data_IF_728521810931
#
_entry.id   IF_728521810931
#
_cell.length_a   1.000
_cell.length_b   1.000
_cell.length_c   1.000
_cell.angle_alpha   90.00
_cell.angle_beta   90.00
_cell.angle_gamma   90.00
#
_symmetry.space_group_name_H-M   'P 1'
#
loop_
_entity.id
_entity.type
_entity.pdbx_description
1 polymer ?
#
# COMPACT_ATOMS: atom_id res chain seq x y z
N UNK A 1 -12.21 11.22 -10.66
CA UNK A 1 -12.17 10.84 -9.27
C UNK A 1 -11.57 10.80 -8.97
N UNK A 2 -11.08 10.94 -7.62
CA UNK A 2 -10.35 10.52 -6.59
C UNK A 2 -10.72 9.57 -5.25
N UNK A 3 -10.05 8.06 -5.43
CA UNK A 3 -10.53 7.44 -4.24
C UNK A 3 -9.35 7.40 -3.58
N UNK A 4 -9.79 7.14 -2.33
CA UNK A 4 -8.95 7.22 -0.86
C UNK A 4 -7.95 6.05 -0.90
N UNK A 5 -6.68 6.06 -0.42
CA UNK A 5 -5.72 4.81 -0.02
C UNK A 5 -6.21 3.42 0.10
N UNK A 6 -7.77 3.51 1.18
CA UNK A 6 -8.46 2.50 1.52
C UNK A 6 -9.28 1.96 0.61
N UNK A 7 -9.98 2.90 -0.59
CA UNK A 7 -10.77 2.14 -1.55
C UNK A 7 -9.63 1.73 -2.76
N UNK A 8 -8.40 2.13 -2.68
CA UNK A 8 -7.81 1.35 -3.84
C UNK A 8 -7.33 0.10 -2.89
N UNK A 9 -6.84 0.09 -1.96
CA UNK A 9 -6.17 -1.11 -0.89
C UNK A 9 -7.98 -2.09 -1.24
N UNK A 10 -9.20 -1.91 -0.92
CA UNK A 10 -10.17 -2.61 -1.46
C UNK A 10 -10.70 -3.39 -2.50
N UNK A 11 -10.14 -2.36 -3.87
CA UNK A 11 -9.95 -2.78 -5.02
C UNK A 11 -8.87 -4.02 -4.99
N UNK A 12 -7.47 -3.86 -5.25
CA UNK A 12 -6.33 -4.89 -4.61
C UNK A 12 -7.17 -6.05 -3.69
N UNK A 13 -7.55 -5.57 -2.82
CA UNK A 13 -8.08 -6.83 -1.78
C UNK A 13 -9.00 -7.86 -2.26
N UNK A 14 -9.70 -7.74 -3.24
CA UNK A 14 -10.22 -8.48 -4.46
C UNK A 14 -10.09 -9.31 -4.95
N UNK A 15 -8.43 -9.29 -5.31
CA UNK A 15 -7.62 -10.06 -5.86
C UNK A 15 -6.60 -10.71 -4.92
N UNK A 16 -6.79 -10.31 -3.87
CA UNK A 16 -5.34 -10.25 -2.88
C UNK A 16 -4.18 -9.61 -3.15
N UNK A 17 -3.54 -10.45 -4.63
CA UNK A 17 -2.41 -9.44 -5.30
C UNK A 17 -2.93 -9.09 -6.79
N UNK A 18 -2.28 -7.86 -7.02
CA UNK A 18 -2.28 -7.39 -8.87
C UNK A 18 -0.37 -7.38 -9.17
N UNK A 19 -0.57 -7.43 -10.44
CA UNK A 19 0.74 -6.51 -10.95
C UNK A 19 0.06 -5.05 -11.25
N UNK A 20 1.27 -4.19 -11.35
CA UNK A 20 0.84 -2.91 -11.94
C UNK A 20 -0.08 -2.82 -13.00
N UNK A 21 -0.05 -3.79 -14.00
CA UNK A 21 -0.61 -3.31 -15.03
C UNK A 21 -2.47 -4.05 -15.18
N UNK A 22 -2.16 -5.25 -14.36
CA UNK A 22 -3.75 -5.27 -13.78
C UNK A 22 -4.63 -4.25 -12.55
N UNK A 23 -3.78 -4.04 -12.19
CA UNK A 23 -4.08 -2.59 -11.30
C UNK A 23 -4.72 -1.26 -12.09
N UNK A 24 -3.73 -1.21 -13.29
CA UNK A 24 -4.20 -0.20 -14.02
C UNK A 24 -5.50 -0.93 -14.97
N UNK A 25 -5.63 -1.92 -15.38
CA UNK A 25 -7.08 -2.47 -15.66
C UNK A 25 -8.09 -2.23 -14.91
N UNK A 26 -8.19 -2.90 -13.41
CA UNK A 26 -9.05 -2.26 -12.52
C UNK A 26 -9.51 -1.13 -12.27
N UNK A 27 -8.27 -0.05 -12.30
CA UNK A 27 -8.64 1.33 -12.17
C UNK A 27 -9.48 2.08 -13.74
N UNK A 28 -9.64 1.64 -14.70
CA UNK A 28 -10.10 1.76 -15.85
C UNK A 28 -11.08 1.44 -15.86
N UNK A 29 -11.59 0.06 -15.34
CA UNK A 29 -13.13 -0.64 -15.59
C UNK A 29 -13.83 -0.04 -14.68
N UNK A 30 -13.42 0.44 -13.19
CA UNK A 30 -14.00 0.99 -12.32
C UNK A 30 -14.32 2.38 -12.68
N UNK A 31 -13.30 3.26 -13.45
CA UNK A 31 -13.34 4.55 -13.33
C UNK A 31 -14.50 4.67 -15.08
N UNK A 32 -14.46 3.64 -15.79
CA UNK A 32 -15.58 3.63 -16.89
C UNK A 32 -16.91 3.46 -16.21
N UNK A 33 -17.13 2.54 -14.87
CA UNK A 33 -18.27 2.59 -14.59
C UNK A 33 -19.13 3.03 -13.52
N UNK A 34 -17.80 4.16 -13.39
CA UNK A 34 -18.27 4.98 -11.97
C UNK A 34 -18.39 6.28 -13.46
N UNK A 35 -17.96 6.56 -14.67
CA UNK A 35 -18.35 8.01 -15.57
C UNK A 35 -16.92 8.59 -15.17
N UNK A 36 -15.96 8.42 -14.75
CA UNK A 36 -14.75 9.24 -14.74
C UNK A 36 -13.57 8.39 -14.00
N UNK A 37 -12.85 8.89 -14.55
CA UNK A 37 -10.97 8.31 -14.52
C UNK A 37 -10.92 8.44 -13.27
N UNK A 38 -10.13 7.20 -12.67
CA UNK A 38 -9.35 7.12 -11.38
C UNK A 38 -8.04 7.81 -11.90
N UNK A 39 -7.34 8.43 -11.26
CA UNK A 39 -5.85 8.77 -11.66
C UNK A 39 -4.97 7.70 -11.09
N UNK A 40 -4.15 7.22 -11.60
CA UNK A 40 -2.50 6.87 -11.03
C UNK A 40 -1.86 7.40 -9.84
N UNK A 41 -2.09 8.78 -9.74
CA UNK A 41 -2.01 9.53 -8.17
C UNK A 41 -2.63 8.62 -6.69
N UNK A 42 -3.77 8.07 -7.03
CA UNK A 42 -4.53 7.34 -6.05
C UNK A 42 -3.65 6.13 -5.61
N UNK A 43 -2.71 5.48 -6.74
CA UNK A 43 -2.01 4.34 -6.10
C UNK A 43 -0.90 4.75 -5.43
N UNK A 44 0.04 5.53 -5.93
CA UNK A 44 1.13 5.97 -5.56
C UNK A 44 1.30 7.21 -3.83
N UNK A 45 -0.48 7.35 -3.79
CA UNK A 45 -0.63 7.60 -2.35
C UNK A 45 -1.22 6.41 -1.99
N UNK A 46 -1.90 5.29 -1.62
CA UNK A 46 -2.13 4.25 -1.35
C UNK A 46 -0.91 3.62 -0.46
N UNK A 47 0.35 3.79 -1.63
CA UNK A 47 1.76 3.25 -1.46
C UNK A 47 2.52 4.07 -0.79
N UNK A 48 2.57 5.24 -0.69
CA UNK A 48 3.23 6.38 0.22
C UNK A 48 2.24 6.29 2.01
N UNK A 49 1.11 5.92 1.53
CA UNK A 49 0.60 5.99 2.74
C UNK A 49 0.41 3.70 4.02
N UNK A 50 1.14 3.39 2.97
CA UNK A 50 1.69 1.88 2.73
C UNK A 50 -0.01 1.30 3.44
N UNK A 51 -0.89 1.72 2.53
CA UNK A 51 -1.74 0.97 2.81
C UNK A 51 -1.69 -0.21 1.50
N UNK A 52 -1.05 0.24 0.36
CA UNK A 52 -0.54 -1.12 -0.71
C UNK A 52 1.01 -1.35 -0.23
N UNK A 53 1.48 -2.42 -0.31
CA UNK A 53 2.89 -2.81 -0.80
C UNK A 53 3.31 -3.04 -1.87
N UNK A 54 3.86 -2.43 -2.50
CA UNK A 54 4.54 -3.42 -3.94
C UNK A 54 5.78 -4.07 -3.52
N UNK A 55 6.18 -5.47 -3.98
CA UNK A 55 6.84 -6.48 -3.54
C UNK A 55 7.44 -7.20 -5.02
N UNK A 56 8.27 -7.90 -5.19
CA UNK A 56 8.97 -8.50 -6.01
C UNK A 56 8.20 -10.06 -5.71
N UNK A 57 8.58 -10.88 -6.72
CA UNK A 57 7.79 -12.29 -6.61
C UNK A 57 8.22 -13.18 -8.04
N UNK A 58 8.94 -14.02 -7.92
CA UNK A 58 9.15 -15.13 -8.73
C UNK A 58 9.82 -13.77 -10.25
N UNK A 59 10.47 -13.17 -9.67
CA UNK A 59 11.04 -11.68 -11.22
C UNK A 59 9.68 -11.19 -10.97
N UNK A 60 8.63 -10.54 -10.74
CA UNK A 60 7.44 -9.40 -11.14
C UNK A 60 7.17 -9.17 -10.22
N UNK A 61 6.64 -7.86 -10.42
CA UNK A 61 6.01 -7.01 -9.60
C UNK A 61 4.81 -7.21 -9.26
N UNK A 62 4.66 -7.28 -8.06
CA UNK A 62 3.26 -7.15 -7.39
C UNK A 62 3.06 -6.26 -6.31
N UNK A 63 1.67 -5.84 -6.03
CA UNK A 63 1.05 -5.25 -4.87
C UNK A 63 0.49 -6.06 -4.59
N UNK A 64 0.02 -5.52 -3.36
CA UNK A 64 -0.64 -6.03 -1.87
C UNK A 64 -1.32 -5.08 -1.00
N UNK A 65 -2.21 -5.22 -0.56
CA UNK A 65 -2.92 -4.55 0.70
C UNK A 65 -1.78 -4.66 1.70
N UNK A 66 -1.25 -2.99 2.26
CA UNK A 66 0.07 -2.88 3.07
C UNK A 66 -0.72 -3.20 4.53
N UNK A 67 0.48 -2.83 5.82
CA UNK A 67 -0.19 -2.64 6.92
C UNK A 67 -0.67 -2.00 7.56
N UNK A 68 -1.11 -0.84 6.96
CA UNK A 68 -2.31 0.57 7.12
C UNK A 68 -2.96 0.45 6.54
N UNK A 69 -3.57 -0.46 6.05
CA UNK A 69 -4.67 0.01 5.09
C UNK A 69 -6.30 -1.14 6.18
N UNK A 70 -7.09 -0.35 6.07
CA UNK A 70 -8.41 -0.77 6.34
C UNK A 70 -9.19 -0.59 4.98
N UNK A 71 -8.96 -1.53 4.38
CA UNK A 71 -9.81 -1.97 2.80
C UNK A 71 -11.21 -1.71 2.45
N UNK A 72 -11.59 -0.83 1.90
CA UNK A 72 -13.07 -0.71 1.52
C UNK A 72 -13.11 -0.70 0.10
N UNK A 73 -14.30 -1.39 -0.56
CA UNK A 73 -14.42 -1.60 -2.06
C UNK A 73 -15.18 -0.43 -2.21
N UNK A 74 -14.94 0.31 -3.20
CA UNK A 74 -15.32 1.32 -3.85
C UNK A 74 -16.81 0.80 -4.61
N UNK A 75 -17.64 2.01 -4.67
CA UNK A 75 -18.84 1.36 -5.14
C UNK A 75 -18.72 0.95 -6.79
N UNK A 76 -20.03 0.03 -7.08
CA UNK A 76 -19.15 -0.94 -8.59
C UNK A 76 -18.11 -1.60 -8.51
N UNK A 77 -17.23 -1.78 -7.77
CA UNK A 77 -15.78 -2.67 -7.57
C UNK A 77 -15.93 -4.25 -7.72
N UNK A 78 -17.16 -4.43 -6.65
CA UNK A 78 -17.47 -5.64 -6.01
C UNK A 78 -17.49 -6.91 -7.09
N UNK A 79 -18.00 -6.62 -8.21
CA UNK A 79 -17.32 -7.25 -9.63
C UNK A 79 -16.27 -7.14 -10.47
N UNK A 80 -15.15 -6.76 -10.32
CA UNK A 80 -13.94 -6.80 -11.04
C UNK A 80 -13.36 -7.99 -11.14
N UNK A 81 -13.41 -8.89 -10.25
CA UNK A 81 -12.89 -10.23 -10.81
C UNK A 81 -13.02 -10.53 -11.65
N UNK A 82 -14.57 -10.64 -11.90
CA UNK A 82 -15.29 -11.84 -12.75
C UNK A 82 -15.24 -10.90 -14.25
N UNK A 83 -15.75 -9.44 -14.32
CA UNK A 83 -15.29 -8.55 -15.39
C UNK A 83 -13.95 -8.91 -16.03
N UNK A 84 -13.02 -8.67 -15.05
CA UNK A 84 -11.32 -8.54 -15.73
C UNK A 84 -10.58 -10.13 -15.87
N UNK A 85 -11.96 -11.51 -15.89
CA UNK A 85 -11.22 -12.51 -15.75
C UNK A 85 -9.87 -12.79 -15.21
N UNK A 86 -9.78 -12.12 -13.47
CA UNK A 86 -8.36 -12.67 -12.99
C UNK A 86 -9.32 -13.03 -11.43
N UNK A 87 -8.34 -14.53 -11.45
CA UNK A 87 -8.37 -15.19 -10.41
C UNK A 87 -7.73 -14.68 -8.93
N UNK A 88 -8.14 -14.32 -8.30
CA UNK A 88 -7.57 -14.36 -6.56
C UNK A 88 -6.68 -15.27 -6.23
N UNK A 89 -5.38 -14.61 -5.80
CA UNK A 89 -3.90 -14.98 -5.69
C UNK A 89 -3.63 -14.58 -3.77
N UNK A 90 -3.00 -15.81 -3.56
CA UNK A 90 -2.50 -15.37 -2.02
C UNK A 90 -0.93 -14.57 -2.12
N UNK A 91 -1.12 -13.26 -1.63
CA UNK A 91 0.51 -12.90 -1.60
C UNK A 91 1.50 -13.64 -0.98
N UNK A 92 2.83 -13.67 -1.28
CA UNK A 92 3.44 -14.65 -0.65
C UNK A 92 3.87 -13.61 0.72
N UNK A 93 3.44 -13.80 1.81
CA UNK A 93 3.74 -13.00 2.99
C UNK A 93 5.22 -12.66 3.78
N UNK A 94 5.99 -13.62 3.33
CA UNK A 94 7.46 -13.05 3.57
C UNK A 94 7.67 -12.28 2.47
N UNK A 95 7.85 -12.38 1.72
CA UNK A 95 8.16 -11.20 0.68
C UNK A 95 7.68 -10.25 0.57
N UNK A 96 6.39 -9.87 1.39
CA UNK A 96 5.28 -8.90 0.98
C UNK A 96 5.77 -7.89 2.52
N UNK A 97 6.73 -8.33 3.78
CA UNK A 97 6.49 -8.41 4.85
C UNK A 97 7.72 -7.89 4.65
N UNK A 98 9.10 -8.25 3.95
CA UNK A 98 10.14 -7.91 3.51
C UNK A 98 10.41 -6.61 2.92
N UNK A 99 9.44 -6.54 1.44
CA UNK A 99 9.29 -5.26 1.40
C UNK A 99 9.07 -4.10 2.24
N UNK A 100 7.72 -4.13 3.11
CA UNK A 100 6.79 -3.42 3.69
C UNK A 100 8.56 -2.70 4.96
N UNK A 101 9.03 -3.27 5.20
CA UNK A 101 10.37 -3.61 6.01
C UNK A 101 11.64 -2.20 5.45
N UNK A 102 11.94 -3.21 4.21
CA UNK A 102 13.00 -1.98 3.30
C UNK A 102 12.40 -0.58 2.98
N UNK A 103 11.30 -0.70 2.11
CA UNK A 103 10.25 0.90 2.37
C UNK A 103 10.55 1.69 3.24
N UNK A 104 10.18 1.34 4.54
CA UNK A 104 10.15 1.64 5.41
C UNK A 104 11.20 2.17 6.35
N UNK A 105 12.96 1.41 6.44
CA UNK A 105 13.75 1.36 6.50
C UNK A 105 14.47 2.77 5.25
N UNK A 106 14.04 2.87 4.37
CA UNK A 106 14.59 3.92 3.34
C UNK A 106 13.49 5.17 3.23
N UNK A 107 12.49 4.98 3.68
CA UNK A 107 12.08 6.48 4.32
C UNK A 107 12.09 7.13 5.68
N UNK A 108 12.74 6.08 6.54
CA UNK A 108 12.98 7.07 7.81
C UNK A 108 14.29 7.17 7.49
N UNK A 109 15.24 6.43 6.90
CA UNK A 109 16.36 7.65 6.88
C UNK A 109 16.64 8.50 6.07
N UNK A 110 15.69 8.80 5.04
CA UNK A 110 15.40 9.81 4.12
C UNK A 110 14.70 11.07 5.00
N UNK A 111 13.75 10.50 5.63
CA UNK A 111 13.16 11.55 6.28
C UNK A 111 14.10 11.94 7.45
N UNK A 112 14.57 11.16 8.08
CA UNK A 112 15.73 11.69 9.18
C UNK A 112 16.70 12.58 8.50
N UNK A 113 17.05 12.37 7.44
CA UNK A 113 18.07 13.19 6.55
C UNK A 113 17.66 14.67 6.05
N UNK A 114 16.78 14.67 5.81
CA UNK A 114 15.77 16.17 5.76
C UNK A 114 15.42 16.87 6.97
N UNK A 115 15.32 16.24 8.09
CA UNK A 115 14.76 16.57 8.83
C UNK A 115 13.19 17.12 8.71
N UNK A 116 12.98 16.59 8.45
CA UNK A 116 11.10 16.84 7.79
C UNK A 116 10.24 16.16 8.62
N UNK A 117 9.93 16.88 10.27
CA UNK A 117 9.52 16.60 11.32
C UNK A 117 7.95 15.85 11.01
N UNK A 118 7.44 15.97 9.87
CA UNK A 118 6.22 15.72 9.74
C UNK A 118 6.45 14.79 8.88
N UNK A 119 7.21 14.17 8.26
CA UNK A 119 7.46 12.99 8.10
C UNK A 119 7.90 11.50 8.53
N UNK A 120 8.98 12.32 9.42
CA UNK A 120 9.41 11.60 11.07
C UNK A 120 8.03 10.81 11.62
N UNK A 121 7.03 11.76 12.33
CA UNK A 121 5.87 11.24 12.88
C UNK A 121 4.92 10.39 12.28
N UNK A 122 4.68 10.76 11.15
CA UNK A 122 3.62 9.05 10.07
C UNK A 122 4.70 8.41 10.30
N UNK A 123 6.02 8.41 10.18
CA UNK A 123 6.65 7.20 10.33
C UNK A 123 6.61 6.52 11.42
N UNK A 124 6.60 7.16 12.92
CA UNK A 124 6.07 6.63 13.86
C UNK A 124 5.21 6.27 14.32
N UNK A 125 3.92 6.44 13.23
CA UNK A 125 2.70 5.58 13.24
C UNK A 125 2.33 4.55 12.89
N UNK A 126 3.27 4.63 11.42
CA UNK A 126 3.32 3.51 10.50
C UNK A 126 4.25 2.48 11.29
N UNK A 127 5.06 2.86 11.89
CA UNK A 127 6.06 1.59 12.80
C UNK A 127 5.37 0.70 13.70
N UNK A 128 4.12 1.36 13.87
CA UNK A 128 3.36 0.73 15.06
C UNK A 128 2.88 -0.28 14.08
N UNK A 129 1.65 0.48 13.06
CA UNK A 129 0.87 -0.64 12.25
C UNK A 129 2.00 -1.94 11.54
N UNK A 130 3.03 -1.56 11.42
CA UNK A 130 3.83 -2.68 10.75
C UNK A 130 4.28 -3.82 12.45
N UNK A 131 4.32 -3.25 12.79
CA UNK A 131 5.13 -4.21 13.94
C UNK A 131 4.02 -5.25 14.26
N UNK A 132 2.44 -4.36 14.17
CA UNK A 132 1.22 -5.27 15.10
C UNK A 132 1.06 -5.97 13.69
N UNK A 133 0.73 -5.79 12.28
CA UNK A 133 0.75 -6.32 11.01
C UNK A 133 1.77 -7.63 10.52
N UNK A 134 3.39 -7.40 10.77
CA UNK A 134 3.96 -8.44 10.74
C UNK A 134 4.87 -9.15 11.79
N UNK A 135 4.08 -8.96 12.73
CA UNK A 135 5.34 -9.34 14.27
C UNK A 135 6.54 -9.40 14.27
N UNK A 136 7.68 -7.77 14.19
CA UNK A 136 8.54 -7.48 14.27
C UNK A 136 8.38 -6.86 15.21
N UNK A 137 9.87 -5.94 15.58
CA UNK A 137 10.54 -5.00 16.18
C UNK A 137 10.89 -3.92 15.00
N UNK A 138 10.23 -2.66 15.29
CA UNK A 138 11.46 -1.63 14.48
C UNK A 138 11.50 -0.10 15.76
N UNK A 139 11.33 -0.47 17.18
CA UNK A 139 11.34 0.61 18.35
C UNK A 139 13.14 1.17 18.21
N UNK A 140 13.82 0.45 17.67
CA UNK A 140 15.27 1.25 17.71
C UNK A 140 15.48 2.38 16.83
N UNK A 141 14.76 2.36 15.37
CA UNK A 141 13.71 3.29 14.67
C UNK A 141 13.05 4.11 14.88
N UNK A 142 12.47 3.98 15.37
CA UNK A 142 11.12 4.44 16.43
C UNK A 142 11.63 5.45 17.10
N UNK A 143 12.21 5.22 18.00
CA UNK A 143 12.85 6.11 18.88
C UNK A 143 13.37 7.13 18.31
N UNK A 144 14.38 7.03 17.28
CA UNK A 144 14.94 8.07 16.37
C UNK A 144 13.96 8.56 15.39
N UNK A 145 13.35 8.55 14.84
CA UNK A 145 12.41 9.06 14.32
C UNK A 145 11.56 10.47 15.08
N UNK A 146 11.33 9.08 16.61
CA UNK A 146 10.61 10.20 17.42
C UNK A 146 11.42 11.69 18.36
N UNK A 147 12.53 11.45 18.30
CA UNK A 147 13.63 12.37 18.70
C UNK A 147 14.00 13.28 17.67
N UNK A 148 13.28 13.33 16.47
CA UNK A 148 13.21 14.52 15.70
C UNK A 148 11.94 14.83 15.17
N UNK A 149 11.22 14.76 15.95
CA UNK A 149 9.85 15.40 16.18
C UNK A 149 9.95 16.58 17.32
N UNK A 150 10.57 16.49 18.14
CA UNK A 150 10.89 17.11 19.40
C UNK A 150 11.54 18.69 19.24
#
# INVERSE_FOLDING_TARGET
MTLSPDEVAGVVDLFGELSPTELARAREELGYRLGEAIPETDVRAAVRAYTLVPYERDGERRIAVGPTAFPVIPDGGEDLPHILDIEPRTPERDALVAAALDRFREASLLALRIERAGACERLVDVSYDIEAWADVSLGAIRERLDAATR
#
